data_IF_063290624834
#
_entry.id   IF_063290624834
#
_cell.length_a   1.000
_cell.length_b   1.000
_cell.length_c   1.000
_cell.angle_alpha   90.00
_cell.angle_beta   90.00
_cell.angle_gamma   90.00
#
_symmetry.space_group_name_H-M   'P 1'
#
loop_
_entity.id
_entity.type
_entity.pdbx_description
1 polymer ?
#
# COMPACT_ATOMS: atom_id res chain seq x y z
N UNK A 1 20.34 14.33 21.98
CA UNK A 1 20.32 14.53 20.27
C UNK A 1 21.09 13.55 19.45
N UNK A 2 21.51 11.99 20.14
CA UNK A 2 21.61 11.25 19.00
C UNK A 2 20.24 10.38 18.41
N UNK A 3 18.83 10.05 18.98
CA UNK A 3 17.63 9.70 18.32
C UNK A 3 17.11 10.11 16.89
N UNK A 4 17.98 11.41 16.39
CA UNK A 4 17.62 11.98 15.06
C UNK A 4 18.11 11.28 13.93
N UNK A 5 19.51 11.08 14.37
CA UNK A 5 19.71 10.57 13.18
C UNK A 5 20.29 8.93 12.93
N UNK A 6 19.69 8.45 13.87
CA UNK A 6 19.65 6.75 13.95
C UNK A 6 18.07 6.04 13.23
N UNK A 7 17.04 7.29 13.38
CA UNK A 7 16.21 7.52 12.84
C UNK A 7 16.26 7.56 11.15
N UNK A 8 17.04 8.52 10.77
CA UNK A 8 17.18 8.87 9.62
C UNK A 8 18.22 8.18 8.53
N UNK A 9 19.04 7.58 9.60
CA UNK A 9 20.04 6.19 8.42
C UNK A 9 18.90 4.84 8.47
N UNK A 10 18.15 4.92 9.04
CA UNK A 10 16.88 3.78 9.11
C UNK A 10 16.00 3.84 8.10
N UNK A 11 15.56 5.25 8.16
CA UNK A 11 14.93 5.43 7.10
C UNK A 11 15.28 4.81 5.78
N UNK A 12 16.90 5.42 5.20
CA UNK A 12 17.81 5.66 4.27
C UNK A 12 18.12 4.11 3.94
N UNK A 13 18.15 3.38 4.72
CA UNK A 13 17.71 1.90 5.04
C UNK A 13 17.05 0.97 4.48
N UNK A 14 15.76 1.80 4.68
CA UNK A 14 14.27 1.11 4.06
C UNK A 14 14.67 1.67 2.73
N UNK A 15 14.88 3.11 2.21
CA UNK A 15 14.46 3.41 0.48
C UNK A 15 15.51 2.75 -0.08
N UNK A 16 16.76 2.53 0.36
CA UNK A 16 18.01 1.64 -0.40
C UNK A 16 17.57 -0.29 0.06
N UNK A 17 16.46 -0.66 0.53
CA UNK A 17 16.17 -2.32 0.73
C UNK A 17 17.07 -2.64 1.24
N UNK A 18 17.99 -2.27 2.15
CA UNK A 18 18.97 -3.08 2.74
C UNK A 18 18.55 -3.84 4.47
N UNK A 19 18.13 -4.93 4.23
CA UNK A 19 17.27 -5.71 5.57
C UNK A 19 18.35 -5.29 6.30
N UNK A 20 19.68 -6.13 6.19
CA UNK A 20 20.60 -6.30 8.02
C UNK A 20 20.66 -5.01 8.46
N UNK A 21 20.32 -3.81 7.96
CA UNK A 21 20.85 -2.56 8.26
C UNK A 21 19.45 -2.14 9.06
N UNK A 22 18.20 -2.61 8.60
CA UNK A 22 16.79 -2.14 9.20
C UNK A 22 16.82 -3.17 10.12
N UNK A 23 17.26 -4.29 10.12
CA UNK A 23 17.21 -5.48 11.50
C UNK A 23 17.90 -4.58 12.40
N UNK A 24 19.30 -4.42 12.21
CA UNK A 24 20.45 -4.10 13.47
C UNK A 24 19.53 -2.55 13.90
N UNK A 25 19.08 -1.74 13.00
CA UNK A 25 18.17 -0.21 13.87
C UNK A 25 16.94 -0.80 14.56
N UNK A 26 16.10 -1.93 14.20
CA UNK A 26 14.72 -2.38 14.87
C UNK A 26 15.00 -2.87 15.93
N UNK A 27 16.42 -3.61 16.11
CA UNK A 27 17.13 -4.26 17.44
C UNK A 27 17.94 -3.46 18.50
N UNK A 28 18.34 -2.08 18.17
CA UNK A 28 18.84 -1.36 19.01
C UNK A 28 17.40 -0.57 19.55
N UNK A 29 16.04 -0.93 19.54
CA UNK A 29 15.44 -0.56 20.46
C UNK A 29 13.91 0.45 19.33
N UNK A 30 14.54 0.72 18.17
CA UNK A 30 13.52 1.84 17.67
C UNK A 30 12.42 1.18 17.01
N UNK A 31 11.71 2.43 17.47
CA UNK A 31 10.06 2.25 17.38
C UNK A 31 9.57 1.59 15.70
N UNK A 32 9.25 0.55 15.79
CA UNK A 32 8.36 0.46 14.03
C UNK A 32 7.16 1.23 13.89
N UNK A 33 6.90 1.88 14.87
CA UNK A 33 5.91 2.41 14.00
C UNK A 33 6.27 4.42 14.26
N UNK A 34 7.52 4.21 14.28
CA UNK A 34 8.38 6.39 14.08
C UNK A 34 7.89 6.72 13.00
N UNK A 35 8.10 7.93 13.07
CA UNK A 35 7.47 8.93 12.02
C UNK A 35 9.11 9.49 11.78
N UNK A 36 8.83 9.87 10.15
CA UNK A 36 10.13 10.95 10.15
C UNK A 36 9.93 12.15 10.25
N UNK A 37 10.32 12.94 11.02
CA UNK A 37 9.99 14.62 11.41
C UNK A 37 10.93 15.91 10.89
N UNK A 38 11.97 15.38 9.08
CA UNK A 38 12.38 16.02 8.71
C UNK A 38 11.46 17.44 7.62
N UNK A 39 10.28 16.52 7.81
CA UNK A 39 9.40 17.76 6.48
C UNK A 39 7.92 17.23 6.73
N UNK A 40 6.75 18.17 6.93
CA UNK A 40 5.43 17.89 6.57
C UNK A 40 5.20 16.30 5.47
N UNK A 41 5.71 17.09 4.46
CA UNK A 41 5.65 16.40 3.15
C UNK A 41 5.96 14.91 3.21
N UNK A 42 7.39 14.76 4.21
CA UNK A 42 8.11 12.89 4.85
C UNK A 42 7.69 12.91 6.17
N UNK A 43 6.54 13.15 6.70
CA UNK A 43 5.57 12.74 7.89
C UNK A 43 5.41 11.39 7.65
N UNK A 44 5.94 10.38 7.27
CA UNK A 44 4.58 9.34 7.20
C UNK A 44 5.89 7.38 7.76
N UNK A 45 4.77 6.60 8.37
CA UNK A 45 5.27 5.91 9.18
C UNK A 45 6.48 4.60 8.26
N UNK A 46 7.30 4.44 8.63
CA UNK A 46 8.13 3.08 8.28
C UNK A 46 7.73 2.47 7.24
N UNK A 47 6.19 1.53 8.02
CA UNK A 47 5.90 0.55 6.93
C UNK A 47 5.75 1.32 5.85
N UNK A 48 5.26 2.81 5.63
CA UNK A 48 4.61 3.45 4.28
C UNK A 48 5.38 3.44 3.39
N UNK A 49 7.01 3.47 3.60
CA UNK A 49 8.43 3.93 2.97
C UNK A 49 8.61 2.34 2.80
N UNK A 50 8.49 1.36 3.27
CA UNK A 50 8.76 -0.22 2.68
C UNK A 50 7.83 -0.50 1.46
N UNK A 51 6.62 0.13 2.04
CA UNK A 51 5.55 -0.02 0.86
C UNK A 51 5.58 0.73 -0.31
N UNK A 52 6.23 1.60 -0.27
CA UNK A 52 6.15 2.85 -1.35
C UNK A 52 7.29 2.25 -2.29
N UNK A 53 8.18 1.67 -1.74
CA UNK A 53 9.58 0.70 -2.19
C UNK A 53 9.16 -0.69 -2.58
N UNK A 54 8.59 -1.30 -2.44
CA UNK A 54 7.96 -2.44 -2.43
C UNK A 54 8.69 -3.50 -1.70
N UNK A 55 9.36 -3.05 -0.64
CA UNK A 55 10.36 -4.10 -0.19
C UNK A 55 9.70 -4.89 1.48
N UNK A 56 9.07 -6.09 0.89
CA UNK A 56 8.39 -6.96 1.09
C UNK A 56 8.63 -7.36 2.69
N UNK A 57 10.00 -8.15 2.67
CA UNK A 57 10.71 -8.90 3.57
C UNK A 57 10.65 -7.02 4.37
N UNK A 58 11.39 -6.42 4.51
CA UNK A 58 11.46 -4.97 5.19
C UNK A 58 9.82 -4.75 5.73
N UNK A 59 9.09 -5.32 4.92
CA UNK A 59 7.17 -5.06 5.73
C UNK A 59 6.87 -5.96 6.24
N UNK A 60 7.49 -7.26 6.34
CA UNK A 60 7.46 -8.63 7.83
C UNK A 60 7.79 -8.02 8.37
N UNK A 61 9.13 -7.84 8.46
CA UNK A 61 9.90 -7.48 9.70
C UNK A 61 9.63 -6.12 10.33
N UNK A 62 8.94 -4.88 9.80
CA UNK A 62 8.48 -4.20 10.51
C UNK A 62 6.67 -4.48 10.97
N UNK A 63 6.46 -5.37 10.48
CA UNK A 63 4.76 -6.02 11.31
C UNK A 63 5.22 -6.46 12.37
N UNK A 64 6.10 -7.44 11.70
CA UNK A 64 6.64 -8.66 13.18
C UNK A 64 6.81 -7.75 14.18
N UNK A 65 7.55 -6.33 14.51
CA UNK A 65 8.08 -5.59 15.23
C UNK A 65 6.88 -4.74 15.58
N UNK A 66 5.54 -5.00 15.61
CA UNK A 66 4.30 -4.40 15.71
C UNK A 66 4.18 -3.13 14.95
N UNK A 67 4.79 -3.20 13.87
CA UNK A 67 4.00 -1.70 13.12
C UNK A 67 2.43 -1.89 12.86
N UNK A 68 1.91 -0.78 12.42
CA UNK A 68 0.33 -0.22 13.03
C UNK A 68 0.07 -0.64 10.78
N UNK A 69 -0.59 -1.76 10.51
CA UNK A 69 -0.67 -1.73 9.11
C UNK A 69 -1.57 -0.68 8.70
N UNK A 70 -2.17 -0.16 9.36
CA UNK A 70 -3.81 0.98 8.94
C UNK A 70 -2.86 2.30 9.72
N UNK A 71 -1.44 2.27 9.47
CA UNK A 71 -0.96 3.86 9.83
C UNK A 71 -1.01 4.73 9.03
N UNK A 72 -1.77 5.93 9.30
CA UNK A 72 -1.84 7.14 8.10
C UNK A 72 -0.47 7.78 8.57
N UNK A 73 -0.25 8.56 7.18
CA UNK A 73 0.62 9.51 7.18
C UNK A 73 -0.45 10.96 7.00
N UNK A 74 0.53 12.08 7.60
CA UNK A 74 -0.32 13.64 7.30
C UNK A 74 -1.68 13.74 6.59
N UNK A 75 -1.35 13.26 5.15
CA UNK A 75 -2.21 13.37 4.07
C UNK A 75 -3.57 12.20 4.44
N UNK A 76 -3.94 11.39 5.55
CA UNK A 76 -4.37 10.18 5.24
C UNK A 76 -4.24 8.90 4.84
N UNK A 77 -3.17 8.85 3.76
CA UNK A 77 -2.41 7.90 3.24
C UNK A 77 -2.35 6.65 3.85
N UNK A 78 -2.71 5.22 3.81
CA UNK A 78 -2.27 4.32 4.72
C UNK A 78 -0.91 3.68 3.72
N UNK A 79 -0.21 2.55 4.40
CA UNK A 79 0.86 2.18 3.13
C UNK A 79 -0.28 1.35 2.14
N UNK A 80 -0.70 0.80 2.18
CA UNK A 80 -1.31 0.18 1.03
C UNK A 80 -1.87 1.27 -0.04
N UNK A 81 -2.17 2.72 0.36
CA UNK A 81 -1.99 3.63 -0.69
C UNK A 81 -0.98 3.40 -1.28
N UNK A 82 0.26 3.71 -0.60
CA UNK A 82 1.34 3.58 -1.10
C UNK A 82 1.59 2.85 -2.18
N UNK A 83 1.81 1.58 -1.86
CA UNK A 83 1.81 -0.16 -2.50
C UNK A 83 1.32 -0.20 -3.51
N UNK A 84 -0.14 1.23 -3.38
CA UNK A 84 -1.05 0.89 -4.96
C UNK A 84 -0.59 1.84 -5.70
N UNK A 85 -0.61 2.75 -5.07
CA UNK A 85 -0.05 4.47 -6.48
C UNK A 85 1.47 3.70 -6.87
N UNK A 86 2.22 3.10 -6.17
CA UNK A 86 3.37 2.51 -6.72
C UNK A 86 3.40 1.47 -7.78
N UNK A 87 2.20 0.71 -7.53
CA UNK A 87 2.20 -0.45 -8.09
C UNK A 87 2.65 -1.86 -7.95
N UNK A 88 3.25 -1.79 -6.40
CA UNK A 88 3.73 -2.69 -5.85
C UNK A 88 2.82 -3.93 -5.55
N UNK A 89 2.62 -4.92 -6.16
CA UNK A 89 1.33 -5.54 -5.98
C UNK A 89 1.49 -6.49 -5.00
N UNK A 90 2.76 -7.17 -4.59
CA UNK A 90 3.46 -8.19 -3.69
C UNK A 90 3.42 -7.18 -2.14
N UNK A 91 3.68 -6.36 -2.45
CA UNK A 91 2.82 -5.22 -1.12
C UNK A 91 1.80 -4.73 -0.75
N UNK A 92 0.81 -4.80 -1.31
CA UNK A 92 -0.62 -4.72 -1.47
C UNK A 92 -0.64 -5.97 -1.02
N UNK A 93 -0.41 -7.39 -1.42
CA UNK A 93 -1.40 -8.74 -1.27
C UNK A 93 -0.65 -8.79 0.04
N UNK A 94 0.65 -8.75 0.57
CA UNK A 94 1.22 -8.90 2.15
C UNK A 94 0.25 -7.78 3.16
N UNK A 95 -0.07 -6.40 2.56
CA UNK A 95 -0.88 -5.82 3.43
C UNK A 95 -1.98 -6.59 3.37
N UNK A 96 -3.04 -6.67 2.61
CA UNK A 96 -4.17 -7.09 2.35
C UNK A 96 -4.15 -8.45 3.54
N UNK A 97 -3.63 -9.49 3.33
CA UNK A 97 -2.88 -10.76 4.05
C UNK A 97 -2.98 -10.41 5.63
N UNK A 98 -2.17 -9.29 5.99
CA UNK A 98 -2.29 -8.88 7.53
C UNK A 98 -3.24 -7.35 8.21
N UNK A 99 -4.41 -7.85 7.23
CA UNK A 99 -5.78 -6.99 7.62
C UNK A 99 -5.74 -5.37 7.02
N UNK A 100 -5.16 -5.25 6.05
CA UNK A 100 -5.11 -3.31 5.96
C UNK A 100 -6.37 -3.65 5.42
N UNK A 101 -7.11 -1.98 5.33
CA UNK A 101 -8.34 -1.64 5.29
C UNK A 101 -8.17 -1.23 3.82
N UNK A 102 -8.03 -1.95 2.46
CA UNK A 102 -8.91 -1.51 1.62
C UNK A 102 -9.91 -0.60 1.07
N UNK A 103 -10.54 -0.22 2.07
CA UNK A 103 -11.49 0.99 2.07
C UNK A 103 -11.03 2.41 2.77
N UNK A 104 -10.16 2.24 3.13
CA UNK A 104 -9.13 3.32 3.78
C UNK A 104 -8.93 4.62 3.20
N UNK A 105 -9.87 5.80 2.52
CA UNK A 105 -9.70 6.81 1.88
C UNK A 105 -8.85 7.67 2.59
N UNK A 106 -7.87 8.28 1.67
CA UNK A 106 -6.76 9.31 1.75
C UNK A 106 -7.61 11.42 2.08
N UNK A 107 -6.81 11.44 1.72
CA UNK A 107 -7.27 13.09 2.09
C UNK A 107 -7.99 13.99 0.53
N UNK A 108 -7.75 12.30 0.01
CA UNK A 108 -8.36 13.22 -1.66
C UNK A 108 -9.89 12.46 -2.03
N UNK A 109 -10.12 11.15 -0.50
CA UNK A 109 -11.30 10.77 -1.39
C UNK A 109 -10.84 9.47 -1.79
N UNK A 110 -9.64 9.03 -2.02
CA UNK A 110 -9.33 8.00 -2.96
C UNK A 110 -8.84 6.82 -2.72
N UNK A 111 -9.59 5.66 -2.76
CA UNK A 111 -9.23 4.50 -1.60
C UNK A 111 -7.86 4.24 -2.53
N UNK A 112 -7.11 3.15 -1.54
CA UNK A 112 -6.14 2.15 -1.87
C UNK A 112 -5.67 1.82 -3.57
N UNK A 113 -6.99 0.94 -3.68
CA UNK A 113 -7.38 -0.11 -4.68
C UNK A 113 -7.65 0.77 -6.32
N UNK A 114 -8.58 1.96 -5.91
CA UNK A 114 -8.61 2.97 -6.53
C UNK A 114 -7.17 3.65 -7.40
N UNK A 115 -6.18 3.77 -7.12
CA UNK A 115 -4.91 4.11 -7.55
C UNK A 115 -4.36 3.14 -8.75
N UNK A 116 -4.69 1.68 -8.18
CA UNK A 116 -4.38 0.92 -9.48
C UNK A 116 -4.82 1.04 -10.38
N UNK A 117 -6.12 1.85 -10.69
CA UNK A 117 -6.71 2.39 -12.02
C UNK A 117 -5.42 3.36 -13.22
N UNK A 118 -4.78 3.62 -12.50
CA UNK A 118 -4.03 4.36 -13.08
C UNK A 118 -2.63 4.00 -13.39
N UNK A 119 -2.43 2.78 -12.80
CA UNK A 119 -1.04 1.68 -13.01
C UNK A 119 -1.40 1.68 -14.23
N UNK A 120 -0.10 0.86 -15.09
CA UNK A 120 0.34 0.49 -16.54
C UNK A 120 -0.05 -0.67 -16.18
N UNK A 121 0.27 -1.71 -15.54
CA UNK A 121 0.15 -3.54 -15.54
C UNK A 121 -1.12 -4.22 -15.22
N UNK A 122 -1.46 -4.76 -16.13
CA UNK A 122 -3.51 -5.10 -16.31
C UNK A 122 -3.51 -6.43 -15.42
N UNK A 123 -2.67 -7.11 -15.66
CA UNK A 123 -3.21 -8.63 -14.95
C UNK A 123 -3.61 -8.53 -13.47
N UNK A 124 -2.40 -8.32 -12.53
CA UNK A 124 -2.46 -8.37 -11.17
C UNK A 124 -3.75 -7.15 -10.76
N UNK A 125 -3.71 -6.63 -11.26
CA UNK A 125 -5.07 -5.33 -11.11
C UNK A 125 -6.34 -6.12 -11.61
N UNK A 126 -6.56 -6.88 -12.56
CA UNK A 126 -7.53 -7.71 -12.50
C UNK A 126 -8.38 -8.54 -11.28
N UNK A 127 -7.45 -9.45 -11.06
CA UNK A 127 -7.59 -9.86 -9.59
C UNK A 127 -7.75 -9.14 -8.66
N UNK A 128 -6.76 -8.49 -8.03
CA UNK A 128 -7.17 -7.40 -6.93
C UNK A 128 -8.33 -6.69 -7.04
N UNK A 129 -8.65 -6.35 -8.31
CA UNK A 129 -9.88 -5.21 -8.21
C UNK A 129 -11.11 -6.34 -7.98
N UNK A 130 -11.31 -7.38 -8.80
CA UNK A 130 -12.25 -8.33 -8.88
C UNK A 130 -13.17 -8.72 -7.89
N UNK A 131 -11.94 -8.77 -6.61
CA UNK A 131 -12.81 -9.12 -5.31
C UNK A 131 -12.87 -7.78 -4.44
N UNK A 132 -12.63 -7.22 -4.51
CA UNK A 132 -12.93 -5.62 -4.10
C UNK A 132 -13.89 -5.26 -4.66
N UNK A 133 -14.17 -5.14 -5.21
CA UNK A 133 -15.82 -4.68 -6.36
C UNK A 133 -16.80 -5.62 -6.53
N UNK A 134 -16.57 -6.85 -5.61
CA UNK A 134 -17.52 -8.15 -5.73
C UNK A 134 -18.22 -7.52 -4.14
N UNK A 135 -17.33 -6.92 -3.44
CA UNK A 135 -17.27 -7.15 -2.08
C UNK A 135 -18.43 -5.79 -1.55
N UNK A 136 -18.72 -4.89 -2.09
CA UNK A 136 -19.75 -3.73 -1.95
C UNK A 136 -19.31 -2.38 -2.86
N UNK A 137 -19.98 -1.80 -2.80
CA UNK A 137 -20.37 0.06 -3.30
C UNK A 137 -18.96 0.82 -4.00
N UNK A 138 -18.61 0.31 -4.68
CA UNK A 138 -17.80 0.41 -5.89
C UNK A 138 -18.21 1.82 -6.73
N UNK A 139 -19.60 2.02 -6.94
CA UNK A 139 -20.57 2.90 -8.01
C UNK A 139 -20.46 4.69 -6.88
N UNK A 140 -19.95 4.27 -5.78
CA UNK A 140 -19.81 5.57 -4.92
C UNK A 140 -18.12 6.09 -4.94
N UNK A 141 -17.35 5.34 -5.24
CA UNK A 141 -15.65 5.70 -5.09
C UNK A 141 -15.35 6.05 -6.28
N UNK A 142 -15.66 5.29 -7.40
CA UNK A 142 -15.26 5.96 -8.58
C UNK A 142 -15.53 6.97 -9.43
N UNK A 143 -15.01 8.17 -10.09
CA UNK A 143 -16.02 9.41 -10.80
C UNK A 143 -16.61 8.31 -11.83
N UNK A 144 -18.07 8.62 -12.45
CA UNK A 144 -18.06 8.54 -13.23
C UNK A 144 -17.19 7.75 -14.42
N UNK A 145 -16.19 8.45 -14.96
CA UNK A 145 -15.52 8.11 -16.04
C UNK A 145 -14.80 6.94 -15.39
N UNK A 146 -13.93 6.94 -14.72
CA UNK A 146 -13.12 5.47 -14.10
C UNK A 146 -14.28 4.14 -14.23
N UNK A 147 -15.36 4.19 -13.12
CA UNK A 147 -16.25 3.06 -13.24
C UNK A 147 -16.20 3.10 -14.67
N UNK A 148 -16.66 3.99 -15.52
CA UNK A 148 -17.33 3.55 -17.32
C UNK A 148 -16.49 2.58 -17.82
N UNK A 149 -14.83 3.26 -18.03
CA UNK A 149 -13.72 2.53 -18.08
C UNK A 149 -12.86 0.87 -17.40
N UNK A 150 -13.10 1.20 -16.43
CA UNK A 150 -13.19 -0.50 -15.62
C UNK A 150 -14.33 -1.00 -15.87
N UNK A 151 -15.92 -0.81 -16.17
CA UNK A 151 -16.77 -1.79 -16.14
C UNK A 151 -16.34 -2.28 -17.50
N UNK A 152 -16.28 -1.17 -18.78
CA UNK A 152 -16.06 -1.73 -20.00
C UNK A 152 -14.66 -3.34 -20.00
N UNK A 153 -13.69 -2.93 -19.24
CA UNK A 153 -12.35 -3.86 -19.39
C UNK A 153 -13.22 -4.97 -18.90
N UNK A 154 -13.58 -5.11 -17.49
CA UNK A 154 -13.87 -6.31 -16.97
C UNK A 154 -15.35 -7.12 -16.89
N UNK A 155 -16.33 -6.16 -17.91
CA UNK A 155 -17.39 -7.05 -18.46
C UNK A 155 -16.89 -7.88 -19.96
N UNK A 156 -15.95 -7.51 -20.57
CA UNK A 156 -14.89 -8.90 -21.43
C UNK A 156 -14.59 -10.33 -20.67
N UNK A 157 -13.57 -10.13 -19.70
CA UNK A 157 -13.19 -10.81 -19.40
C UNK A 157 -14.37 -11.54 -17.89
N UNK A 158 -15.38 -11.08 -17.67
CA UNK A 158 -16.85 -11.29 -17.00
C UNK A 158 -17.20 -12.79 -17.73
N UNK A 159 -17.66 -11.91 -19.14
CA UNK A 159 -18.11 -12.76 -20.34
C UNK A 159 -17.44 -13.68 -20.64
N UNK A 160 -16.28 -13.72 -20.70
CA UNK A 160 -15.81 -14.95 -21.11
C UNK A 160 -15.67 -16.07 -19.53
N UNK A 161 -15.46 -15.27 -18.61
CA UNK A 161 -15.27 -16.68 -17.31
C UNK A 161 -16.41 -17.13 -17.39
N UNK A 162 -17.51 -16.24 -17.57
CA UNK A 162 -19.38 -16.82 -17.33
C UNK A 162 -19.56 -18.31 -18.68
N UNK A 163 -18.50 -17.96 -19.48
CA UNK A 163 -18.89 -18.59 -20.62
C UNK A 163 -17.69 -19.56 -20.79
N UNK A 164 -16.58 -19.86 -19.76
CA UNK A 164 -16.00 -21.19 -19.87
C UNK A 164 -16.18 -21.94 -18.71
N UNK A 165 -17.72 -21.45 -17.96
CA UNK A 165 -18.09 -21.90 -16.34
C UNK A 165 -19.51 -22.60 -17.02
N UNK A 166 -19.82 -22.40 -18.20
CA UNK A 166 -21.18 -23.36 -19.10
C UNK A 166 -20.55 -24.57 -19.70
#
# INVERSE_FOLDING_TARGET
MFKKQELDDLIEAIEKGVYCDVQKHLDNGTNANSRHDKDVSHRKPLLSYAAMYGHTDIMKLLIDRGAKVDKTDLHGRTPLSWAAEHCHFGAVKLLVEHGANVNAEDGEWTTPLAWLLYAEDVDVKQDLLQDYLMSKDARQILDHTSWHRLKYSLKTRWNWIRSVRV
#
